data_IF_999540551846
#
_entry.id   IF_999540551846
#
_cell.length_a   1.000
_cell.length_b   1.000
_cell.length_c   1.000
_cell.angle_alpha   90.00
_cell.angle_beta   90.00
_cell.angle_gamma   90.00
#
_symmetry.space_group_name_H-M   'P 1'
#
loop_
_entity.id
_entity.type
_entity.pdbx_description
1 polymer ?
#
# COMPACT_ATOMS: atom_id res chain seq x y z
N UNK A 1 -58.44 16.49 47.20
CA UNK A 1 -57.57 15.03 46.46
C UNK A 1 -57.97 15.21 44.66
N UNK A 2 -56.66 15.83 44.13
CA UNK A 2 -56.54 16.40 42.78
C UNK A 2 -55.60 15.00 42.48
N UNK A 3 -56.37 14.39 41.02
CA UNK A 3 -55.72 13.04 40.26
C UNK A 3 -54.41 14.03 39.57
N UNK A 4 -53.47 13.63 39.53
CA UNK A 4 -52.21 13.68 38.56
C UNK A 4 -52.93 13.08 37.62
N UNK A 5 -53.11 13.53 36.13
CA UNK A 5 -52.98 13.44 35.30
C UNK A 5 -51.80 12.90 34.52
N UNK A 6 -51.48 11.74 34.40
CA UNK A 6 -50.29 11.72 33.75
C UNK A 6 -49.90 12.03 32.25
N UNK A 7 -49.17 12.88 31.90
CA UNK A 7 -49.27 13.13 30.55
C UNK A 7 -48.61 11.93 29.64
N UNK A 8 -49.25 11.35 28.52
CA UNK A 8 -49.30 10.28 27.75
C UNK A 8 -49.16 10.85 26.37
N UNK A 9 -47.24 11.19 26.44
CA UNK A 9 -46.77 11.39 25.31
C UNK A 9 -47.56 10.71 23.74
N UNK A 10 -48.55 9.49 23.68
CA UNK A 10 -48.46 9.14 22.67
C UNK A 10 -49.98 8.92 22.15
N UNK A 11 -50.04 9.52 20.62
CA UNK A 11 -50.53 10.14 19.95
C UNK A 11 -52.17 9.00 20.07
N UNK A 12 -53.17 9.89 19.77
CA UNK A 12 -54.77 9.32 19.50
C UNK A 12 -54.64 8.55 18.28
N UNK A 13 -56.10 7.64 18.19
CA UNK A 13 -56.24 6.92 16.62
C UNK A 13 -56.65 8.51 16.26
N UNK A 14 -56.37 8.02 14.94
CA UNK A 14 -57.00 9.21 13.67
C UNK A 14 -56.13 10.40 14.30
N UNK A 15 -55.03 10.96 15.47
CA UNK A 15 -54.70 12.61 15.15
C UNK A 15 -53.20 12.22 14.15
N UNK A 16 -53.45 13.46 13.77
CA UNK A 16 -52.30 14.27 12.28
C UNK A 16 -51.02 13.43 13.27
N UNK A 17 -49.94 13.17 12.65
CA UNK A 17 -48.61 12.70 12.99
C UNK A 17 -48.55 11.42 14.16
N UNK A 18 -49.50 10.45 13.99
CA UNK A 18 -49.27 9.17 14.88
C UNK A 18 -48.44 8.15 13.94
N UNK A 19 -48.56 8.03 12.59
CA UNK A 19 -47.84 6.99 12.04
C UNK A 19 -46.57 8.16 12.15
N UNK A 20 -46.06 9.01 12.14
CA UNK A 20 -44.86 9.62 12.22
C UNK A 20 -44.05 9.03 13.17
N UNK A 21 -44.77 9.15 14.28
CA UNK A 21 -44.47 8.90 16.23
C UNK A 21 -44.03 7.42 16.42
N UNK A 22 -44.98 6.65 15.25
CA UNK A 22 -44.80 5.07 15.44
C UNK A 22 -43.56 4.28 14.26
N UNK A 23 -43.33 5.45 13.04
CA UNK A 23 -42.27 5.46 12.01
C UNK A 23 -40.83 5.29 13.34
N UNK A 24 -41.08 6.52 13.91
CA UNK A 24 -40.10 7.52 15.15
C UNK A 24 -39.31 6.38 15.91
N UNK A 25 -40.28 5.95 16.45
CA UNK A 25 -40.23 4.90 17.88
C UNK A 25 -39.58 3.51 17.19
N UNK A 26 -40.01 2.82 16.39
CA UNK A 26 -40.03 1.87 15.00
C UNK A 26 -38.15 1.93 14.94
N UNK A 27 -38.12 3.39 14.55
CA UNK A 27 -36.76 3.20 14.18
C UNK A 27 -35.52 3.30 15.46
N UNK A 28 -36.18 3.77 16.53
CA UNK A 28 -35.03 3.82 17.78
C UNK A 28 -34.82 2.50 18.34
N UNK A 29 -35.98 1.66 17.91
CA UNK A 29 -36.21 0.46 18.48
C UNK A 29 -35.19 -0.58 17.81
N UNK A 30 -35.34 -0.29 16.50
CA UNK A 30 -34.16 -0.85 15.47
C UNK A 30 -32.33 -0.46 15.99
N UNK A 31 -32.42 0.59 16.00
CA UNK A 31 -31.06 1.29 16.27
C UNK A 31 -30.84 1.17 17.46
N UNK A 32 -31.63 0.91 18.68
CA UNK A 32 -31.13 -0.07 19.74
C UNK A 32 -31.05 -1.26 20.10
N UNK A 33 -31.71 -1.61 18.78
CA UNK A 33 -31.59 -3.54 19.07
C UNK A 33 -30.14 -3.65 18.36
N UNK A 34 -29.93 -3.02 17.35
CA UNK A 34 -28.26 -3.03 16.27
C UNK A 34 -27.51 -2.54 17.16
N UNK A 35 -28.12 -1.36 18.29
CA UNK A 35 -26.56 -1.30 18.83
C UNK A 35 -25.93 -2.44 20.22
N UNK A 36 -27.45 -2.39 20.83
CA UNK A 36 -26.86 -3.95 21.28
C UNK A 36 -25.83 -5.03 20.42
N UNK A 37 -27.04 -5.75 19.76
CA UNK A 37 -25.62 -6.84 18.94
C UNK A 37 -24.49 -6.34 18.64
N UNK A 38 -24.21 -4.75 18.23
CA UNK A 38 -22.70 -4.25 17.63
C UNK A 38 -22.09 -3.74 19.35
N UNK A 39 -22.50 -3.96 20.48
CA UNK A 39 -21.78 -4.24 22.00
C UNK A 39 -21.12 -5.56 22.38
N UNK A 40 -21.95 -6.73 21.90
CA UNK A 40 -21.44 -7.86 21.94
C UNK A 40 -20.15 -8.58 21.19
N UNK A 41 -19.54 -7.58 20.12
CA UNK A 41 -17.99 -7.75 19.17
C UNK A 41 -17.07 -6.72 20.26
N UNK A 42 -17.37 -5.91 20.94
CA UNK A 42 -16.61 -5.06 22.06
C UNK A 42 -16.44 -5.39 23.16
N UNK A 43 -17.28 -6.64 23.42
CA UNK A 43 -17.33 -6.98 25.26
C UNK A 43 -15.81 -7.61 25.44
N UNK A 44 -14.83 -8.11 24.97
CA UNK A 44 -13.53 -8.73 25.64
C UNK A 44 -12.34 -7.92 24.45
N UNK A 45 -12.35 -6.71 24.63
CA UNK A 45 -10.95 -6.43 23.84
C UNK A 45 -9.43 -7.25 24.42
N UNK A 46 -8.82 -7.77 23.41
CA UNK A 46 -7.96 -8.72 22.91
C UNK A 46 -6.46 -7.84 22.83
N UNK A 47 -5.57 -7.92 23.84
CA UNK A 47 -4.58 -6.56 23.83
C UNK A 47 -3.24 -7.39 22.96
N UNK A 48 -2.52 -7.84 21.83
CA UNK A 48 -1.48 -7.88 21.43
C UNK A 48 -0.10 -7.30 21.33
N UNK A 49 0.70 -7.82 21.98
CA UNK A 49 2.33 -6.94 21.98
C UNK A 49 3.34 -7.84 20.99
N UNK A 50 3.94 -7.56 20.08
CA UNK A 50 4.90 -8.56 19.65
C UNK A 50 6.35 -8.24 19.88
N UNK A 51 7.51 -9.19 20.28
CA UNK A 51 8.62 -8.83 20.56
C UNK A 51 9.77 -9.47 19.44
N UNK A 52 9.93 -8.24 18.71
CA UNK A 52 11.06 -8.61 17.71
C UNK A 52 12.22 -9.34 17.98
N UNK A 53 12.63 -8.84 19.11
CA UNK A 53 14.05 -9.18 19.07
C UNK A 53 13.74 -10.74 19.97
N UNK A 54 12.90 -11.43 20.15
CA UNK A 54 13.29 -12.74 20.45
C UNK A 54 12.49 -13.17 19.09
N UNK A 55 11.90 -12.73 18.10
CA UNK A 55 11.72 -13.23 16.70
C UNK A 55 13.32 -13.44 16.49
N UNK A 56 13.85 -12.50 16.33
CA UNK A 56 15.35 -12.41 15.75
C UNK A 56 16.37 -13.14 16.60
N UNK A 57 16.40 -13.34 18.03
CA UNK A 57 16.90 -14.24 18.45
C UNK A 57 16.44 -15.98 18.46
N UNK A 58 15.60 -16.35 17.51
CA UNK A 58 15.04 -17.44 17.39
C UNK A 58 15.07 -18.58 16.14
N UNK A 59 14.92 -17.34 15.23
CA UNK A 59 14.61 -17.75 13.71
C UNK A 59 16.01 -17.45 13.46
N UNK A 60 16.67 -16.11 13.64
CA UNK A 60 18.01 -15.61 12.86
C UNK A 60 17.76 -15.34 11.82
N UNK A 61 18.22 -16.33 10.65
CA UNK A 61 17.81 -16.48 8.84
C UNK A 61 17.29 -17.16 8.53
N UNK A 62 16.26 -17.89 9.45
CA UNK A 62 14.86 -18.98 8.87
C UNK A 62 13.69 -17.96 8.57
N UNK A 63 13.74 -17.03 8.13
CA UNK A 63 12.53 -16.22 8.07
C UNK A 63 11.67 -16.96 7.04
N UNK A 64 10.40 -16.58 6.68
CA UNK A 64 9.65 -17.49 5.45
C UNK A 64 9.51 -16.40 4.32
N UNK A 65 9.35 -16.98 3.15
CA UNK A 65 8.93 -15.88 1.83
C UNK A 65 8.19 -15.21 2.06
N UNK A 66 8.41 -13.76 1.75
CA UNK A 66 7.16 -12.74 1.64
C UNK A 66 6.71 -12.71 -0.13
N UNK A 67 5.61 -12.54 -0.04
CA UNK A 67 4.83 -11.62 -1.13
C UNK A 67 4.49 -10.55 -1.41
N UNK A 68 4.44 -9.29 -1.60
CA UNK A 68 3.71 -8.36 -1.24
C UNK A 68 3.05 -7.72 -2.93
N UNK A 69 1.91 -7.89 -2.63
CA UNK A 69 0.99 -7.46 -3.96
C UNK A 69 0.58 -6.10 -3.57
N UNK A 70 0.96 -5.52 -4.88
CA UNK A 70 0.12 -4.04 -4.98
C UNK A 70 -0.75 -3.87 -6.45
N UNK A 71 -1.99 -3.46 -6.29
CA UNK A 71 -2.55 -3.29 -7.29
C UNK A 71 -2.85 -2.37 -7.71
N UNK A 72 -2.59 -1.98 -8.83
CA UNK A 72 -3.30 -0.56 -9.45
C UNK A 72 -4.14 -0.66 -10.36
N UNK A 73 -4.82 0.22 -10.51
CA UNK A 73 -6.27 -0.10 -11.76
C UNK A 73 -6.06 0.83 -13.20
N UNK A 74 -5.84 2.45 -13.13
CA UNK A 74 -5.40 2.88 -13.92
C UNK A 74 -4.27 4.40 -13.53
N UNK A 75 -3.68 4.79 -14.35
CA UNK A 75 -2.55 5.64 -14.30
C UNK A 75 -3.49 7.39 -14.23
N UNK A 76 -4.72 7.35 -14.73
CA UNK A 76 -5.22 8.65 -14.33
C UNK A 76 -6.06 8.79 -13.77
N UNK A 77 -6.68 7.27 -12.43
CA UNK A 77 -7.20 7.61 -11.25
C UNK A 77 -6.33 7.28 -10.16
N UNK A 78 -5.60 6.50 -10.49
CA UNK A 78 -4.49 6.20 -9.86
C UNK A 78 -2.47 6.51 -9.76
N UNK A 79 -2.15 7.69 -10.21
CA UNK A 79 -0.96 8.65 -10.30
C UNK A 79 -0.06 7.30 -10.45
N UNK A 80 1.02 6.97 -11.54
CA UNK A 80 1.70 6.57 -11.19
C UNK A 80 3.16 6.75 -10.09
N UNK A 81 3.47 8.01 -9.91
CA UNK A 81 4.08 8.29 -8.98
C UNK A 81 3.67 7.71 -7.73
N UNK A 82 2.43 8.31 -7.06
CA UNK A 82 1.89 7.35 -6.03
C UNK A 82 1.68 5.78 -6.05
N UNK A 83 2.06 4.94 -6.97
CA UNK A 83 2.09 3.72 -6.99
C UNK A 83 3.53 3.29 -6.98
N UNK A 84 4.37 4.38 -7.49
CA UNK A 84 5.96 3.92 -7.78
C UNK A 84 6.40 4.26 -6.15
N UNK A 85 6.01 5.00 -5.61
CA UNK A 85 6.21 5.38 -3.87
C UNK A 85 6.15 4.44 -2.82
N UNK A 86 4.97 3.81 -3.15
CA UNK A 86 4.36 2.54 -2.26
C UNK A 86 5.28 1.20 -2.76
N UNK A 87 6.03 1.12 -4.25
CA UNK A 87 6.18 0.21 -4.62
C UNK A 87 7.80 0.02 -3.81
N UNK A 88 8.10 1.16 -3.79
CA UNK A 88 9.74 2.01 -3.46
C UNK A 88 9.96 1.58 -1.59
N UNK A 89 8.77 2.07 -1.12
CA UNK A 89 8.07 1.73 0.36
C UNK A 89 8.45 0.05 0.38
N UNK A 90 7.82 -0.40 -0.06
CA UNK A 90 7.88 -2.26 0.46
C UNK A 90 9.11 -2.63 -0.26
N UNK A 91 9.70 -2.00 -1.12
CA UNK A 91 11.24 -3.04 -1.45
C UNK A 91 11.99 -2.46 -0.27
N UNK A 92 12.15 -1.38 0.12
CA UNK A 92 12.93 -0.87 1.61
C UNK A 92 12.44 -1.92 2.66
N UNK A 93 11.90 -2.92 2.63
CA UNK A 93 11.81 -3.11 4.56
C UNK A 93 13.03 -4.15 4.71
N UNK A 94 12.88 -4.11 6.02
CA UNK A 94 13.55 -4.64 7.04
C UNK A 94 13.71 -5.81 7.13
N UNK A 95 13.79 -6.77 5.37
CA UNK A 95 13.77 -8.17 5.61
C UNK A 95 14.92 -8.02 4.38
N UNK A 96 15.33 -9.96 4.37
CA UNK A 96 16.32 -10.39 3.81
C UNK A 96 15.73 -10.51 2.34
N UNK A 97 16.71 -9.27 1.40
CA UNK A 97 16.11 -9.38 0.17
C UNK A 97 15.88 -10.62 -1.06
N UNK A 98 16.38 -11.29 -0.62
CA UNK A 98 16.35 -13.39 -1.13
C UNK A 98 14.96 -13.68 -0.99
N UNK A 99 13.84 -13.25 0.36
CA UNK A 99 13.16 -13.42 0.48
C UNK A 99 11.53 -12.40 0.43
N UNK A 100 12.00 -11.71 0.25
CA UNK A 100 11.01 -10.55 -0.22
C UNK A 100 10.79 -10.07 -1.43
N UNK A 101 9.64 -10.25 -2.48
CA UNK A 101 9.53 -10.51 -3.66
C UNK A 101 8.14 -9.53 -3.63
N UNK A 102 8.10 -8.04 -4.68
CA UNK A 102 7.38 -7.35 -4.77
C UNK A 102 6.59 -7.57 -6.03
N UNK A 103 5.40 -8.02 -6.25
CA UNK A 103 4.63 -7.55 -7.22
C UNK A 103 3.52 -7.00 -7.58
N UNK A 104 3.66 -5.63 -8.85
CA UNK A 104 2.79 -4.82 -9.08
C UNK A 104 2.04 -5.36 -10.34
N UNK A 105 0.82 -5.42 -9.61
CA UNK A 105 -0.39 -5.96 -10.87
C UNK A 105 -0.51 -4.49 -11.56
N UNK A 106 -0.63 -4.00 -12.12
CA UNK A 106 -2.11 -3.00 -13.33
C UNK A 106 -2.98 -3.92 -13.97
N UNK A 107 -4.37 -3.38 -13.93
CA UNK A 107 -5.34 -3.88 -14.55
C UNK A 107 -5.27 -2.73 -15.71
N UNK A 108 -4.58 -1.82 -15.47
CA UNK A 108 -4.73 -1.05 -16.64
C UNK A 108 -3.91 -1.43 -18.14
N UNK A 109 -3.09 -2.16 -17.64
CA UNK A 109 -1.80 -2.63 -18.46
C UNK A 109 -1.37 -1.31 -19.36
N UNK A 110 -1.21 -0.41 -18.54
CA UNK A 110 -0.38 1.19 -19.24
C UNK A 110 0.78 1.04 -19.31
N UNK A 111 1.03 1.60 -20.69
CA UNK A 111 2.99 1.39 -20.77
C UNK A 111 3.68 2.75 -19.45
N UNK A 112 2.63 3.85 -19.41
CA UNK A 112 3.06 4.90 -18.28
C UNK A 112 3.55 3.97 -16.93
N UNK A 113 2.49 3.64 -16.75
CA UNK A 113 3.14 3.11 -15.40
C UNK A 113 3.78 1.90 -15.75
N UNK A 114 4.07 1.05 -16.60
CA UNK A 114 5.48 0.16 -17.09
C UNK A 114 6.46 0.97 -16.79
N UNK A 115 6.79 2.17 -17.76
CA UNK A 115 7.62 3.33 -17.68
C UNK A 115 8.41 3.20 -16.45
N UNK A 116 6.93 4.05 -15.76
CA UNK A 116 6.95 4.36 -13.87
C UNK A 116 7.79 3.37 -12.89
N UNK A 117 7.58 2.01 -13.15
CA UNK A 117 8.10 0.79 -12.38
C UNK A 117 9.63 0.51 -12.87
N UNK A 118 9.71 1.00 -14.48
CA UNK A 118 10.97 0.71 -14.66
C UNK A 118 12.39 1.86 -13.61
N UNK A 119 11.73 3.15 -14.47
CA UNK A 119 12.52 4.21 -13.57
C UNK A 119 12.56 3.86 -12.14
N UNK A 120 11.34 3.98 -11.40
CA UNK A 120 11.63 3.20 -9.63
C UNK A 120 12.78 2.20 -9.72
N UNK A 121 13.27 0.72 -10.49
CA UNK A 121 13.87 0.13 -10.27
C UNK A 121 15.25 0.46 -10.46
N UNK A 122 15.31 1.49 -11.50
CA UNK A 122 16.67 1.72 -11.38
C UNK A 122 17.33 2.96 -10.41
N UNK A 123 16.32 3.87 -9.69
CA UNK A 123 16.31 4.36 -8.19
C UNK A 123 16.03 3.17 -7.45
N UNK A 124 15.39 2.29 -7.13
CA UNK A 124 15.46 1.61 -5.69
C UNK A 124 16.90 1.12 -5.42
N UNK A 125 18.00 0.74 -6.90
CA UNK A 125 19.59 1.26 -6.55
C UNK A 125 20.12 1.85 -5.69
N UNK A 126 19.58 2.48 -5.35
CA UNK A 126 20.16 4.00 -4.61
C UNK A 126 19.55 4.41 -3.62
N UNK A 127 18.10 4.54 -3.61
CA UNK A 127 17.21 4.57 -2.46
C UNK A 127 17.00 3.27 -1.65
N UNK A 128 17.63 2.06 -1.54
CA UNK A 128 17.28 1.11 -0.53
C UNK A 128 18.80 1.07 -0.46
N UNK A 129 19.73 0.90 -0.62
CA UNK A 129 20.99 1.08 0.29
C UNK A 129 21.54 2.55 0.95
N UNK A 130 20.68 3.81 0.17
CA UNK A 130 20.04 5.09 1.65
C UNK A 130 19.17 4.37 3.09
N UNK A 131 18.26 4.02 2.65
CA UNK A 131 17.60 3.51 3.42
C UNK A 131 18.39 2.88 4.23
N UNK A 132 18.62 1.61 4.14
CA UNK A 132 19.67 0.79 4.92
C UNK A 132 20.64 0.95 6.08
N UNK A 133 21.51 1.89 4.80
CA UNK A 133 22.62 2.64 5.79
C UNK A 133 22.29 4.18 6.73
N UNK A 134 21.52 4.71 6.39
CA UNK A 134 20.97 5.89 7.13
C UNK A 134 19.52 5.44 8.44
N UNK A 135 19.31 4.15 8.53
CA UNK A 135 17.62 3.58 9.15
C UNK A 135 16.61 4.61 8.92
N UNK A 136 16.16 5.04 7.70
CA UNK A 136 15.06 6.33 7.26
C UNK A 136 14.34 5.93 7.21
N UNK A 137 13.18 6.48 7.96
CA UNK A 137 11.78 6.47 8.25
C UNK A 137 11.52 7.61 7.72
N UNK A 138 10.23 8.08 7.28
CA UNK A 138 9.12 6.86 6.55
C UNK A 138 9.92 6.28 5.53
N UNK A 139 9.95 4.79 5.09
CA UNK A 139 10.56 4.40 3.98
C UNK A 139 9.72 4.72 2.59
N UNK A 140 9.04 5.29 2.39
CA UNK A 140 8.65 6.02 0.98
C UNK A 140 9.27 7.06 0.72
N UNK A 141 9.62 7.45 -0.26
CA UNK A 141 10.62 8.86 -0.84
C UNK A 141 9.67 10.20 -0.69
N UNK A 142 8.44 9.99 -1.18
CA UNK A 142 8.17 11.01 -1.15
C UNK A 142 7.74 11.58 0.29
N UNK A 143 7.21 10.77 1.20
CA UNK A 143 6.85 10.90 2.44
C UNK A 143 7.91 11.55 3.07
N UNK A 144 9.36 10.79 3.08
CA UNK A 144 10.40 11.26 3.74
C UNK A 144 11.22 13.01 3.37
N UNK A 145 11.25 13.01 2.15
CA UNK A 145 11.03 14.31 1.59
C UNK A 145 11.10 15.63 2.06
N UNK A 146 9.23 15.18 2.25
CA UNK A 146 8.40 16.36 2.77
C UNK A 146 9.13 16.29 4.22
N UNK A 147 8.81 15.23 5.08
CA UNK A 147 9.64 15.50 6.35
C UNK A 147 10.74 15.88 6.79
N UNK A 148 11.69 15.48 5.76
CA UNK A 148 13.38 15.89 6.13
C UNK A 148 13.18 17.47 5.76
N UNK A 149 12.85 18.06 4.71
CA UNK A 149 13.24 19.53 4.99
C UNK A 149 12.62 20.09 5.72
N UNK A 150 11.99 19.77 7.08
CA UNK A 150 12.25 20.62 8.60
C UNK A 150 13.16 20.10 9.54
N UNK A 151 14.14 19.08 8.65
CA UNK A 151 15.07 18.65 10.00
C UNK A 151 16.25 18.45 8.97
N UNK A 152 17.40 19.92 9.27
CA UNK A 152 18.09 20.10 9.02
C UNK A 152 19.37 20.00 10.27
N UNK A 153 19.93 18.51 10.38
CA UNK A 153 20.96 18.14 11.51
C UNK A 153 21.96 17.98 11.16
N UNK A 154 23.49 18.55 11.43
CA UNK A 154 24.66 18.94 10.92
C UNK A 154 25.91 17.85 10.93
N UNK A 155 25.47 16.86 10.03
CA UNK A 155 26.39 15.80 9.81
C UNK A 155 26.74 16.09 8.15
N UNK A 156 27.57 17.11 7.37
CA UNK A 156 28.33 16.93 6.50
C UNK A 156 28.11 15.61 5.30
N UNK A 157 28.33 14.56 5.76
CA UNK A 157 28.51 13.26 4.51
C UNK A 157 26.73 12.78 4.47
N UNK A 158 26.50 12.88 5.16
CA UNK A 158 24.40 12.28 5.33
C UNK A 158 23.82 13.48 4.06
N UNK A 159 23.63 14.91 4.84
CA UNK A 159 23.27 15.59 3.88
C UNK A 159 23.97 15.86 2.30
N UNK A 160 25.29 15.64 2.24
CA UNK A 160 25.67 15.84 0.56
C UNK A 160 24.66 14.14 0.09
N UNK A 161 24.78 13.26 0.82
CA UNK A 161 24.09 11.78 -0.08
C UNK A 161 22.45 12.23 -0.03
N UNK A 162 22.29 12.56 0.76
CA UNK A 162 20.87 12.65 0.84
C UNK A 162 20.43 13.90 -0.27
N UNK A 163 21.38 14.87 -0.69
CA UNK A 163 20.90 15.99 -1.95
C UNK A 163 21.19 15.01 -3.06
N UNK A 164 22.02 14.45 -2.90
CA UNK A 164 22.27 13.36 -4.17
C UNK A 164 20.68 12.24 -4.83
N UNK A 165 20.23 11.80 -3.55
CA UNK A 165 19.25 10.39 -3.31
C UNK A 165 18.23 11.74 -3.88
N UNK A 166 18.25 13.01 -3.33
CA UNK A 166 17.09 13.86 -3.73
C UNK A 166 17.01 14.27 -5.21
N UNK A 167 18.12 14.28 -5.58
CA UNK A 167 18.04 14.77 -7.40
C UNK A 167 17.61 13.80 -7.92
N UNK A 168 18.15 12.99 -7.66
CA UNK A 168 17.81 10.92 -8.38
C UNK A 168 16.42 11.25 -8.69
N UNK A 169 15.90 11.37 -7.06
CA UNK A 169 14.49 11.27 -6.97
C UNK A 169 13.43 11.98 -7.53
N UNK A 170 13.93 13.32 -7.87
CA UNK A 170 13.19 14.25 -8.70
C UNK A 170 13.73 14.55 -10.34
N UNK A 171 14.83 13.91 -10.46
CA UNK A 171 14.74 13.57 -12.17
C UNK A 171 14.32 12.75 -12.47
N UNK A 172 13.84 11.05 -11.60
CA UNK A 172 12.74 9.98 -11.92
C UNK A 172 11.59 10.59 -12.01
N UNK A 173 10.77 11.78 -11.21
CA UNK A 173 9.56 12.47 -10.49
C UNK A 173 9.56 13.26 -12.30
N UNK A 174 10.18 13.98 -12.61
CA UNK A 174 10.01 14.46 -13.83
C UNK A 174 10.01 13.39 -15.07
N UNK A 175 10.93 12.29 -15.10
CA UNK A 175 10.58 11.60 -16.51
C UNK A 175 8.94 10.92 -16.37
N UNK A 176 8.98 10.62 -15.31
CA UNK A 176 7.58 9.62 -15.13
C UNK A 176 6.43 10.82 -15.16
N UNK A 177 6.72 11.96 -14.94
CA UNK A 177 5.63 13.12 -15.28
C UNK A 177 5.53 13.70 -17.12
N UNK A 178 6.73 13.66 -17.25
CA UNK A 178 6.95 14.19 -18.38
C UNK A 178 6.23 12.87 -19.72
N UNK A 179 6.45 11.61 -19.49
CA UNK A 179 5.37 10.59 -19.94
C UNK A 179 3.93 10.69 -19.71
N UNK A 180 3.68 11.17 -18.43
CA UNK A 180 2.11 11.52 -17.92
C UNK A 180 1.94 12.40 -19.06
N UNK A 181 2.71 13.63 -19.15
CA UNK A 181 2.03 15.09 -19.46
C UNK A 181 1.78 14.38 -21.43
N UNK A 182 2.98 13.56 -21.53
CA UNK A 182 3.19 13.51 -23.43
C UNK A 182 2.24 12.65 -24.04
N UNK A 183 1.89 11.58 -22.82
CA UNK A 183 0.98 10.44 -22.87
C UNK A 183 1.44 9.14 -24.07
N UNK A 184 2.92 9.11 -24.44
CA UNK A 184 3.34 8.77 -24.70
C UNK A 184 4.94 8.08 -24.55
N UNK A 185 5.59 7.05 -24.58
CA UNK A 185 6.99 6.76 -24.12
C UNK A 185 7.78 6.95 -25.35
N UNK A 186 9.14 7.54 -24.93
CA UNK A 186 10.36 7.68 -25.83
C UNK A 186 10.71 6.19 -25.99
N UNK A 187 10.62 6.04 -28.06
CA UNK A 187 10.97 4.64 -28.38
C UNK A 187 12.28 3.87 -27.78
N UNK A 188 12.72 4.05 -26.89
CA UNK A 188 14.54 3.67 -26.71
C UNK A 188 14.57 3.07 -25.92
N UNK A 189 13.53 2.48 -25.12
CA UNK A 189 13.80 1.38 -23.99
C UNK A 189 13.27 -0.23 -24.37
N UNK A 190 14.75 -0.62 -24.58
CA UNK A 190 15.41 -1.78 -24.68
C UNK A 190 15.39 -2.50 -23.24
N UNK A 191 14.01 -3.02 -23.36
CA UNK A 191 13.89 -4.26 -22.24
C UNK A 191 14.57 -4.79 -22.42
N UNK A 192 15.67 -4.92 -21.45
CA UNK A 192 16.39 -6.45 -20.87
C UNK A 192 16.01 -6.85 -19.25
N UNK A 193 14.78 -7.50 -19.45
CA UNK A 193 13.93 -7.19 -18.06
C UNK A 193 14.26 -8.67 -17.09
N UNK A 194 15.31 -8.88 -17.19
CA UNK A 194 15.51 -10.07 -16.23
C UNK A 194 17.48 -10.36 -15.71
N UNK A 195 17.20 -9.23 -14.93
CA UNK A 195 18.71 -9.26 -14.55
C UNK A 195 18.14 -9.86 -12.87
N UNK A 196 18.08 -11.03 -12.70
CA UNK A 196 17.76 -11.92 -11.76
C UNK A 196 18.75 -11.61 -10.72
N UNK A 197 19.76 -11.27 -10.72
CA UNK A 197 21.06 -10.89 -9.77
C UNK A 197 21.42 -9.29 -9.68
N UNK A 198 19.90 -8.54 -9.60
CA UNK A 198 20.22 -7.05 -9.39
C UNK A 198 20.61 -6.84 -7.88
N UNK A 199 21.62 -5.89 -8.31
CA UNK A 199 22.67 -5.37 -7.16
C UNK A 199 22.31 -3.50 -6.85
N UNK A 200 22.16 -2.98 -5.54
CA UNK A 200 22.09 -2.06 -5.52
C UNK A 200 23.66 -1.53 -5.56
N UNK A 201 23.96 -0.21 -5.45
CA UNK A 201 25.16 0.72 -5.51
C UNK A 201 26.36 0.42 -4.30
N UNK A 202 26.09 -0.47 -3.31
CA UNK A 202 26.95 -1.38 -2.70
C UNK A 202 26.95 -2.56 -3.00
N UNK A 203 26.17 -3.53 -3.62
CA UNK A 203 26.50 -4.93 -4.06
C UNK A 203 25.88 -5.67 -3.19
N UNK A 204 24.90 -5.00 -3.22
CA UNK A 204 23.61 -5.80 -2.17
C UNK A 204 22.65 -6.41 -2.89
N UNK A 205 22.28 -7.67 -2.74
CA UNK A 205 20.97 -7.67 -3.29
C UNK A 205 19.74 -7.22 -3.70
N UNK A 206 19.21 -7.28 -3.92
CA UNK A 206 17.76 -6.18 -4.38
C UNK A 206 16.85 -7.28 -4.12
N UNK A 207 15.13 -6.69 -3.60
CA UNK A 207 14.55 -7.62 -3.06
C UNK A 207 13.56 -7.97 -5.47
N UNK A 208 12.98 -9.12 -5.38
CA UNK A 208 12.55 -9.46 -6.69
C UNK A 208 11.36 -8.29 -6.66
N UNK A 209 11.25 -7.88 -7.76
CA UNK A 209 10.36 -6.74 -8.61
C UNK A 209 9.55 -7.52 -9.68
N UNK A 210 8.62 -7.76 -9.72
CA UNK A 210 7.73 -8.27 -10.73
C UNK A 210 6.40 -7.79 -11.20
N UNK A 211 6.60 -6.94 -12.46
CA UNK A 211 5.69 -6.32 -12.82
C UNK A 211 4.19 -7.24 -13.69
N UNK A 212 3.04 -7.36 -13.35
CA UNK A 212 2.03 -7.93 -14.14
C UNK A 212 0.77 -7.30 -14.37
N UNK A 213 0.98 -7.57 -16.18
CA UNK A 213 -0.29 -7.12 -16.48
C UNK A 213 -1.26 -8.41 -17.19
N UNK A 214 -2.48 -8.34 -16.80
CA UNK A 214 -3.30 -9.37 -17.40
C UNK A 214 -3.86 -9.21 -18.61
N UNK A 215 -3.29 -10.06 -19.60
CA UNK A 215 -4.47 -10.48 -20.69
C UNK A 215 -6.04 -10.14 -20.82
N UNK A 216 -6.69 -9.14 -21.41
CA UNK A 216 -8.15 -8.91 -20.90
C UNK A 216 -8.67 -8.52 -22.38
N UNK A 217 -9.31 -9.58 -22.77
CA UNK A 217 -10.18 -9.82 -23.99
C UNK A 217 -11.60 -8.77 -24.63
N UNK A 218 -12.22 -8.35 -25.11
CA UNK A 218 -13.25 -7.42 -25.18
C UNK A 218 -14.33 -8.53 -24.84
N UNK A 219 -14.23 -10.07 -25.39
CA UNK A 219 -15.69 -11.54 -25.37
C UNK A 219 -15.33 -12.11 -23.96
N UNK A 220 -14.80 -11.19 -23.06
CA UNK A 220 -14.12 -11.98 -21.75
C UNK A 220 -14.74 -11.56 -20.73
N UNK A 221 -15.10 -11.68 -19.84
CA UNK A 221 -15.87 -10.94 -18.36
C UNK A 221 -14.26 -10.91 -17.72
N UNK A 222 -14.27 -9.91 -17.08
CA UNK A 222 -12.73 -9.87 -15.87
C UNK A 222 -13.52 -9.16 -14.61
N UNK A 223 -12.79 -9.98 -13.69
CA UNK A 223 -12.88 -9.30 -12.28
C UNK A 223 -12.13 -8.12 -12.44
N UNK A 224 -12.43 -7.23 -11.60
CA UNK A 224 -11.04 -5.75 -10.94
C UNK A 224 -10.26 -6.55 -10.30
N UNK A 225 -9.92 -6.14 -8.91
CA UNK A 225 -9.23 -6.41 -8.01
C UNK A 225 -9.49 -8.08 -7.35
N UNK A 226 -9.71 -8.57 -7.18
CA UNK A 226 -10.19 -9.77 -7.17
C UNK A 226 -9.59 -10.77 -8.22
N UNK A 227 -9.96 -10.48 -9.54
CA UNK A 227 -9.44 -11.35 -10.66
C UNK A 227 -7.73 -11.23 -10.72
N UNK A 228 -7.03 -9.66 -10.59
CA UNK A 228 -5.55 -9.21 -9.98
C UNK A 228 -5.20 -10.01 -8.89
N UNK A 229 -5.90 -9.90 -8.07
CA UNK A 229 -4.69 -10.83 -7.35
C UNK A 229 -4.92 -12.33 -7.08
N UNK A 230 -5.95 -12.91 -7.41
CA UNK A 230 -5.98 -13.87 -8.14
C UNK A 230 -4.72 -14.96 -9.42
N UNK A 231 -4.63 -13.82 -10.10
CA UNK A 231 -3.95 -13.96 -10.79
C UNK A 231 -2.06 -13.93 -10.15
N UNK A 232 -2.40 -12.56 -9.68
CA UNK A 232 -0.86 -12.83 -8.54
C UNK A 232 -0.57 -13.93 -8.20
N UNK A 233 -1.46 -14.37 -7.17
CA UNK A 233 -1.23 -15.82 -6.80
C UNK A 233 -0.74 -16.87 -7.37
N UNK A 234 -1.11 -17.15 -8.22
CA UNK A 234 -0.30 -18.23 -9.73
C UNK A 234 0.70 -17.62 -10.37
N UNK A 235 0.98 -16.85 -10.47
CA UNK A 235 2.33 -16.03 -10.66
C UNK A 235 3.11 -16.33 -9.71
N UNK A 236 2.78 -15.28 -8.58
CA UNK A 236 3.74 -15.44 -7.30
C UNK A 236 4.05 -17.32 -6.72
N UNK A 237 3.22 -17.88 -6.51
CA UNK A 237 3.32 -19.49 -6.94
C UNK A 237 4.32 -20.11 -7.69
N UNK A 238 4.88 -19.43 -9.12
CA UNK A 238 5.57 -20.30 -10.42
C UNK A 238 7.49 -19.19 -9.89
N UNK A 239 7.00 -17.84 -9.53
CA UNK A 239 7.89 -17.38 -9.15
C UNK A 239 8.81 -17.56 -7.64
N UNK A 240 8.30 -17.04 -6.88
CA UNK A 240 9.08 -17.00 -5.48
C UNK A 240 8.39 -18.38 -4.30
N UNK A 241 7.09 -18.48 -4.70
CA UNK A 241 6.41 -19.02 -3.68
C UNK A 241 6.01 -18.80 -2.31
N UNK A 242 6.07 -17.55 -2.23
CA UNK A 242 5.99 -17.02 -0.79
C UNK A 242 4.92 -17.60 0.25
N UNK A 243 5.50 -17.79 1.81
CA UNK A 243 4.59 -18.88 2.48
C UNK A 243 3.47 -17.76 2.96
N UNK A 244 3.74 -16.13 2.74
CA UNK A 244 3.10 -15.16 3.26
C UNK A 244 2.94 -14.39 2.38
N UNK A 245 1.60 -13.89 2.07
CA UNK A 245 1.07 -13.26 1.27
C UNK A 245 1.02 -11.43 1.92
N UNK A 246 0.98 -10.63 1.18
CA UNK A 246 0.94 -9.29 2.04
C UNK A 246 0.90 -8.24 1.06
N UNK A 247 -1.01 -8.39 1.22
CA UNK A 247 -1.45 -7.37 -0.01
C UNK A 247 -1.55 -5.74 0.52
N UNK A 248 -1.01 -4.71 -0.26
CA UNK A 248 -0.75 -3.23 -0.04
C UNK A 248 -2.00 -2.85 -1.04
N UNK A 249 -2.39 -1.53 -0.76
CA UNK A 249 -3.12 -1.02 -1.83
C UNK A 249 -2.25 0.47 -1.87
N UNK A 250 -1.92 0.65 -3.51
CA UNK A 250 -1.48 1.65 -4.14
C UNK A 250 -1.19 2.99 -3.49
N UNK A 251 -2.02 3.40 -2.63
CA UNK A 251 -1.86 4.49 -2.14
C UNK A 251 -1.23 4.11 -0.50
N UNK A 252 -0.91 3.09 -0.02
CA UNK A 252 -0.71 3.11 0.96
C UNK A 252 0.80 2.79 1.16
N UNK A 253 1.74 3.42 2.53
CA UNK A 253 2.69 3.15 2.13
C UNK A 253 3.60 2.81 3.41
N UNK A 254 4.55 1.91 3.56
CA UNK A 254 4.75 1.90 4.99
C UNK A 254 5.56 3.23 6.13
N UNK A 255 4.93 3.13 6.86
CA UNK A 255 6.00 3.69 8.00
C UNK A 255 6.79 3.79 8.93
N UNK A 256 6.76 2.11 8.99
CA UNK A 256 8.19 1.83 9.36
C UNK A 256 8.73 0.43 8.45
N UNK A 257 10.20 0.05 8.95
CA UNK A 257 10.69 -1.12 8.12
C UNK A 257 10.50 -1.98 8.61
N UNK A 258 9.67 -2.17 10.11
CA UNK A 258 9.08 -3.23 10.93
C UNK A 258 8.23 -3.80 10.76
N UNK A 259 7.68 -3.61 9.46
CA UNK A 259 5.73 -3.92 9.69
C UNK A 259 5.57 -5.59 9.05
#
# INVERSE_FOLDING_TARGET
>A
MGKEEGVSHIPKAGEDGRFGWIGLLGAELWFGFYWILTQASRWSPVYRHTFKDRLSQRYENELPGVDVFVCTADPTIEPPMMVINTVLSVMAYDYPPEKLSVYLSDDGGSEITYLALLEAAKFAKHWISYCKKYNVEPRSPAAYFVSSDDAVDDDNKQAADLAAIKKLYKDMENEVEDAVKLGRISEEIVIDGRDLNATDVEGCVLPTLVYLAREKRPQYHHNFKAGAMNALIRVSSNISNGQVLLNVDCDMYSNNSKA
#
